data_IF_857740798307
#
_entry.id   IF_857740798307
#
_cell.length_a   1.000
_cell.length_b   1.000
_cell.length_c   1.000
_cell.angle_alpha   90.00
_cell.angle_beta   90.00
_cell.angle_gamma   90.00
#
_symmetry.space_group_name_H-M   'P 1'
#
loop_
_entity.id
_entity.type
_entity.pdbx_description
1 polymer ?
#
# COMPACT_ATOMS: atom_id res chain seq x y z
N UNK A 1 -2.16 22.85 -1.82
CA UNK A 1 -1.75 21.26 -2.88
C UNK A 1 -2.03 20.67 -1.35
N UNK A 2 -2.57 19.40 -2.21
CA UNK A 2 -2.15 18.07 -0.96
C UNK A 2 -2.54 17.02 -1.41
N UNK A 3 -1.85 16.05 -0.76
CA UNK A 3 -1.89 14.26 -1.07
C UNK A 3 -2.19 13.96 0.29
N UNK A 4 -2.91 12.73 -0.53
CA UNK A 4 -4.09 12.27 0.27
C UNK A 4 -3.64 10.60 0.08
N UNK A 5 -2.73 10.15 1.31
CA UNK A 5 -2.58 8.31 1.44
C UNK A 5 -3.33 7.55 1.79
N UNK A 6 -4.23 6.95 0.94
CA UNK A 6 -4.90 6.01 1.59
C UNK A 6 -5.03 4.22 1.34
N UNK A 7 -4.70 3.38 2.91
CA UNK A 7 -4.89 1.80 2.50
C UNK A 7 -5.80 1.25 1.64
N UNK A 8 -5.84 0.59 0.92
CA UNK A 8 -6.85 -0.04 0.29
C UNK A 8 -7.91 -0.87 1.55
N UNK A 9 -8.74 -1.55 0.86
CA UNK A 9 -9.19 -2.34 1.87
C UNK A 9 -9.21 -3.15 2.44
N UNK A 10 -9.65 -4.11 3.82
CA UNK A 10 -8.86 -5.15 3.91
C UNK A 10 -9.26 -6.64 2.84
N UNK A 11 -7.98 -7.35 2.67
CA UNK A 11 -8.36 -8.41 1.47
C UNK A 11 -9.60 -9.59 2.57
N UNK A 12 -10.25 -10.08 1.90
CA UNK A 12 -11.23 -11.33 2.20
C UNK A 12 -10.44 -12.81 2.55
N UNK A 13 -9.48 -12.26 3.03
CA UNK A 13 -8.02 -13.69 3.18
C UNK A 13 -8.39 -14.54 4.37
N UNK A 14 -9.04 -15.84 3.72
CA UNK A 14 -9.23 -16.86 5.10
C UNK A 14 -8.47 -17.35 5.00
N UNK A 15 -6.74 -17.39 4.92
CA UNK A 15 -5.30 -17.82 5.05
C UNK A 15 -5.27 -18.79 6.27
N UNK A 16 -4.22 -19.27 5.64
CA UNK A 16 -3.98 -20.79 6.42
C UNK A 16 -3.14 -20.11 8.04
N UNK A 17 -3.93 -20.34 9.36
CA UNK A 17 -3.49 -19.60 10.21
C UNK A 17 -2.30 -19.94 10.66
N UNK A 18 -1.38 -21.15 10.10
CA UNK A 18 -0.67 -21.67 10.66
C UNK A 18 0.49 -22.22 8.88
N UNK A 19 1.57 -21.72 8.96
CA UNK A 19 2.07 -22.02 7.41
C UNK A 19 3.75 -22.25 8.08
N UNK A 20 4.38 -22.81 7.14
CA UNK A 20 5.83 -23.08 7.09
C UNK A 20 6.56 -21.84 6.48
N UNK A 21 8.08 -21.59 6.22
CA UNK A 21 8.19 -20.55 5.70
C UNK A 21 8.18 -20.97 4.37
N UNK A 22 8.45 -21.70 3.64
CA UNK A 22 7.90 -22.15 2.04
C UNK A 22 6.63 -21.86 1.80
N UNK A 23 5.36 -22.50 2.98
CA UNK A 23 4.19 -22.60 2.75
C UNK A 23 3.43 -20.80 2.73
N UNK A 24 4.72 -19.79 3.56
CA UNK A 24 4.18 -18.39 3.21
C UNK A 24 3.89 -17.72 1.73
N UNK A 25 4.48 -18.83 0.66
CA UNK A 25 4.82 -18.25 -0.97
C UNK A 25 3.00 -18.80 -0.99
N UNK A 26 2.60 -19.60 -0.98
CA UNK A 26 1.37 -20.18 -1.35
C UNK A 26 0.53 -19.30 -0.32
N UNK A 27 0.70 -18.67 0.56
CA UNK A 27 -0.39 -17.84 1.75
C UNK A 27 -0.12 -16.56 0.84
N UNK A 28 1.08 -15.79 0.54
CA UNK A 28 1.09 -14.90 -0.10
C UNK A 28 0.35 -14.91 -1.61
N UNK A 29 0.15 -15.47 -2.44
CA UNK A 29 -0.84 -16.04 -3.35
C UNK A 29 -1.70 -15.81 -2.63
N UNK A 30 -2.63 -16.62 -2.01
CA UNK A 30 -3.86 -16.46 -1.28
C UNK A 30 -4.43 -15.01 -1.33
N UNK A 31 -3.60 -14.56 -0.43
CA UNK A 31 -3.75 -12.68 0.02
C UNK A 31 -3.46 -12.11 -1.20
N UNK A 32 -2.88 -12.07 -2.37
CA UNK A 32 -3.07 -11.51 -3.49
C UNK A 32 -4.12 -11.84 -4.28
N UNK A 33 -4.80 -12.92 -4.39
CA UNK A 33 -5.88 -12.95 -5.19
C UNK A 33 -7.16 -12.87 -3.92
N UNK A 34 -7.39 -12.32 -3.03
CA UNK A 34 -8.54 -12.55 -2.22
C UNK A 34 -9.00 -10.96 -2.35
N UNK A 35 -10.44 -10.83 -2.64
CA UNK A 35 -10.96 -10.07 -2.79
C UNK A 35 -11.18 -9.44 -1.56
N UNK A 36 -12.00 -7.95 -2.00
CA UNK A 36 -11.74 -7.08 -0.66
C UNK A 36 -13.15 -7.19 0.17
N UNK A 37 -12.89 -7.00 1.44
CA UNK A 37 -14.49 -6.32 2.25
C UNK A 37 -14.32 -4.98 2.02
N UNK A 38 -15.73 -4.71 0.92
CA UNK A 38 -15.99 -3.59 0.74
C UNK A 38 -17.11 -2.87 1.53
N UNK A 39 -17.60 -3.42 2.36
CA UNK A 39 -18.35 -3.41 3.41
C UNK A 39 -18.28 -2.41 4.72
N UNK A 40 -16.64 -2.75 4.76
CA UNK A 40 -15.78 -1.65 5.95
C UNK A 40 -15.34 -0.65 5.39
N UNK A 41 -16.02 -0.08 3.89
CA UNK A 41 -15.44 1.15 3.39
C UNK A 41 -15.94 2.42 4.20
N UNK A 42 -15.61 3.34 4.90
CA UNK A 42 -16.51 4.55 4.90
C UNK A 42 -17.30 5.52 4.30
N UNK A 43 -18.46 6.20 4.08
CA UNK A 43 -18.89 6.84 3.23
C UNK A 43 -18.41 8.69 3.45
N UNK A 44 -17.06 8.62 4.43
CA UNK A 44 -16.30 9.86 4.50
C UNK A 44 -15.15 10.12 3.27
N UNK A 45 -15.02 8.15 3.11
CA UNK A 45 -13.72 8.13 1.80
C UNK A 45 -14.82 8.34 0.47
N UNK A 46 -15.88 8.26 0.35
CA UNK A 46 -16.27 8.46 -1.08
C UNK A 46 -16.39 9.60 -0.93
N UNK A 47 -16.83 10.38 -0.36
CA UNK A 47 -16.83 11.76 -0.10
C UNK A 47 -15.68 12.80 -0.45
N UNK A 48 -14.49 12.43 0.36
CA UNK A 48 -13.15 12.57 0.51
C UNK A 48 -12.27 12.26 -1.39
N UNK A 49 -13.02 10.92 -1.88
CA UNK A 49 -12.75 10.53 -3.17
C UNK A 49 -12.80 11.86 -4.50
N UNK A 50 -14.68 11.95 -3.99
CA UNK A 50 -14.93 13.07 -4.45
C UNK A 50 -14.79 14.48 -4.97
N UNK A 51 -14.15 14.94 -3.97
CA UNK A 51 -13.67 16.26 -3.37
C UNK A 51 -12.32 16.32 -3.89
N UNK A 52 -11.75 15.28 -4.50
CA UNK A 52 -10.10 15.17 -4.89
C UNK A 52 -10.09 15.30 -6.36
N UNK A 53 -9.15 16.40 -6.36
CA UNK A 53 -8.91 17.15 -8.01
C UNK A 53 -8.49 15.99 -8.71
N UNK A 54 -8.00 14.64 -8.35
CA UNK A 54 -7.29 13.15 -8.94
C UNK A 54 -7.19 12.63 -8.34
N UNK A 55 -7.73 10.98 -8.55
CA UNK A 55 -7.61 9.94 -7.86
C UNK A 55 -7.11 8.78 -8.74
N UNK A 56 -5.94 8.37 -7.78
CA UNK A 56 -4.75 7.01 -8.46
C UNK A 56 -4.63 5.84 -7.72
N UNK A 57 -4.51 5.11 -8.53
CA UNK A 57 -4.22 3.62 -7.46
C UNK A 57 -3.11 2.71 -7.85
N UNK A 58 -1.87 2.23 -7.07
CA UNK A 58 -1.76 0.80 -7.31
C UNK A 58 -2.04 -0.25 -8.16
N UNK A 59 -1.51 -0.59 -9.35
CA UNK A 59 -1.48 -1.67 -10.51
C UNK A 59 -2.20 -2.92 -8.85
N UNK A 60 -1.89 -3.74 -7.95
CA UNK A 60 -2.22 -4.34 -7.64
C UNK A 60 -4.07 -4.49 -6.63
N UNK A 61 -4.52 -5.90 -7.27
CA UNK A 61 -5.85 -6.13 -7.90
C UNK A 61 -6.59 -5.31 -6.52
N UNK A 62 -6.18 -5.82 -5.18
CA UNK A 62 -7.13 -5.22 -3.99
C UNK A 62 -7.22 -3.57 -3.55
N UNK A 63 -6.04 -2.97 -4.70
CA UNK A 63 -6.31 -1.11 -4.81
C UNK A 63 -7.05 -0.78 -6.06
N UNK A 64 -7.36 -1.72 -6.83
CA UNK A 64 -8.03 -1.40 -8.11
C UNK A 64 -9.42 -1.93 -7.51
N UNK A 65 -9.94 -2.93 -6.61
CA UNK A 65 -11.36 -3.19 -6.25
C UNK A 65 -11.57 -1.79 -5.36
N UNK A 66 -10.43 -1.84 -4.27
CA UNK A 66 -10.75 -0.95 -3.42
C UNK A 66 -11.10 0.55 -3.97
N UNK A 67 -10.42 0.93 -5.62
CA UNK A 67 -10.98 2.48 -5.77
C UNK A 67 -12.12 1.97 -6.27
N UNK A 68 -12.71 0.78 -7.08
CA UNK A 68 -13.64 0.77 -7.93
C UNK A 68 -15.22 1.19 -6.82
N UNK A 69 -14.68 0.82 -5.30
CA UNK A 69 -15.74 1.55 -4.49
C UNK A 69 -15.83 2.65 -4.11
N UNK A 70 -15.01 3.60 -4.24
CA UNK A 70 -15.01 4.84 -4.05
C UNK A 70 -16.25 6.16 -4.64
N UNK A 71 -16.80 5.19 -5.80
CA UNK A 71 -17.78 5.75 -6.95
C UNK A 71 -17.24 7.48 -7.45
N UNK A 72 -15.74 7.28 -7.63
CA UNK A 72 -15.45 8.46 -8.43
C UNK A 72 -14.90 7.92 -9.81
N UNK A 73 -15.48 9.30 -10.29
CA UNK A 73 -14.83 9.13 -12.01
C UNK A 73 -13.02 9.28 -11.65
N UNK A 74 -12.40 7.87 -11.92
CA UNK A 74 -11.02 7.75 -12.43
C UNK A 74 -10.83 7.29 -13.33
N UNK A 75 -9.73 8.18 -14.27
CA UNK A 75 -9.52 8.03 -15.59
C UNK A 75 -8.27 7.70 -15.75
N UNK A 76 -7.26 7.41 -14.79
CA UNK A 76 -5.94 7.16 -14.51
C UNK A 76 -5.60 5.42 -14.50
N UNK A 77 -4.90 4.99 -15.14
CA UNK A 77 -3.98 3.61 -15.09
C UNK A 77 -3.45 3.19 -14.08
N UNK A 78 -4.35 1.88 -13.57
CA UNK A 78 -3.19 1.82 -12.17
C UNK A 78 -1.68 1.56 -12.42
N UNK A 79 -1.24 2.81 -11.49
CA UNK A 79 0.19 2.27 -12.13
C UNK A 79 1.33 1.67 -10.75
N UNK A 80 1.86 0.26 -11.35
CA UNK A 80 2.85 -0.25 -10.85
C UNK A 80 3.97 1.01 -9.71
N UNK A 81 4.04 1.74 -10.13
CA UNK A 81 4.95 2.54 -9.43
C UNK A 81 4.59 2.49 -8.00
N UNK A 82 3.50 2.64 -7.59
CA UNK A 82 2.60 2.48 -6.26
C UNK A 82 2.75 1.41 -5.42
N UNK A 83 3.00 -0.16 -6.37
CA UNK A 83 2.72 -0.97 -5.61
C UNK A 83 3.47 -1.73 -4.60
N UNK A 84 3.09 -2.31 -3.24
CA UNK A 84 3.29 -2.77 -2.28
C UNK A 84 4.61 -3.89 -2.42
N UNK A 85 5.75 -3.60 -2.22
CA UNK A 85 6.94 -4.66 -2.13
C UNK A 85 6.59 -6.10 -1.46
N UNK A 86 6.81 -7.15 -2.51
CA UNK A 86 6.56 -8.32 -1.82
C UNK A 86 6.70 -8.68 -0.90
N UNK A 87 5.79 -9.70 0.14
CA UNK A 87 6.87 -9.85 1.21
C UNK A 87 7.67 -11.45 0.95
N UNK A 88 9.17 -11.03 1.27
CA UNK A 88 9.92 -12.03 1.15
C UNK A 88 9.55 -13.20 1.37
N UNK A 89 10.25 -14.59 1.39
CA UNK A 89 10.17 -15.37 2.04
C UNK A 89 10.73 -16.31 1.66
N UNK A 90 11.39 -17.56 2.74
CA UNK A 90 12.82 -18.15 2.27
C UNK A 90 12.03 -19.53 2.04
N UNK A 91 13.12 -20.33 1.05
CA UNK A 91 12.43 -21.96 0.81
C UNK A 91 12.43 -23.10 1.61
N UNK A 92 13.07 -22.70 2.94
CA UNK A 92 13.18 -24.20 4.15
C UNK A 92 11.62 -24.48 4.15
N UNK A 93 11.18 -25.84 4.69
CA UNK A 93 9.64 -26.26 5.16
C UNK A 93 9.44 -26.41 6.52
N UNK A 94 10.53 -25.99 7.56
CA UNK A 94 10.11 -26.16 8.78
C UNK A 94 10.47 -24.86 9.74
N UNK A 95 9.95 -24.75 10.61
CA UNK A 95 9.11 -25.15 11.51
C UNK A 95 7.50 -24.76 11.36
N UNK A 96 6.51 -25.22 11.64
CA UNK A 96 5.20 -24.60 11.27
C UNK A 96 4.72 -23.78 12.89
N UNK A 97 5.08 -22.17 12.19
CA UNK A 97 4.44 -21.41 12.48
C UNK A 97 3.00 -20.91 12.68
N UNK A 98 2.73 -19.74 13.80
CA UNK A 98 1.65 -19.38 13.15
C UNK A 98 1.58 -18.19 11.93
N UNK A 99 1.40 -18.16 10.67
CA UNK A 99 1.41 -17.28 9.41
C UNK A 99 1.99 -15.42 9.96
N UNK A 100 0.86 -15.48 11.08
CA UNK A 100 1.55 -13.71 11.19
C UNK A 100 2.97 -13.75 11.82
N UNK A 101 3.12 -14.64 12.57
CA UNK A 101 4.68 -14.08 13.03
C UNK A 101 5.44 -14.57 12.06
N UNK A 102 5.33 -15.20 11.03
CA UNK A 102 6.36 -15.59 9.76
C UNK A 102 6.05 -13.92 9.08
N UNK A 103 4.95 -13.43 8.87
CA UNK A 103 4.55 -12.01 8.05
C UNK A 103 5.46 -10.92 8.64
N UNK A 104 5.76 -10.93 10.16
CA UNK A 104 6.30 -10.09 11.03
C UNK A 104 8.05 -10.33 10.67
N UNK A 105 8.22 -11.75 10.89
CA UNK A 105 9.36 -11.85 10.98
C UNK A 105 10.50 -11.47 9.61
N UNK A 106 9.51 -12.25 8.48
CA UNK A 106 9.75 -11.92 6.97
C UNK A 106 9.67 -9.93 6.48
N UNK A 107 8.72 -9.53 6.96
CA UNK A 107 8.89 -8.08 6.54
C UNK A 107 9.90 -7.41 7.73
N UNK A 108 10.10 -8.06 8.86
CA UNK A 108 11.22 -7.04 9.27
C UNK A 108 12.93 -7.84 8.52
N UNK A 109 12.65 -8.79 8.38
CA UNK A 109 13.88 -9.60 7.79
C UNK A 109 14.60 -8.56 6.37
N UNK A 110 12.97 -8.16 6.19
CA UNK A 110 13.22 -7.18 4.36
C UNK A 110 13.79 -6.25 4.99
N UNK A 111 13.53 -5.13 5.66
CA UNK A 111 13.87 -4.13 6.21
C UNK A 111 15.59 -3.98 6.28
N UNK A 112 16.06 -5.58 6.94
CA UNK A 112 17.11 -5.73 6.75
C UNK A 112 17.98 -6.00 5.79
N UNK A 113 17.56 -5.93 4.61
CA UNK A 113 18.13 -6.18 3.02
C UNK A 113 17.70 -7.84 2.86
N UNK A 114 17.22 -8.90 3.62
CA UNK A 114 16.49 -10.00 3.13
C UNK A 114 15.42 -9.66 1.49
N UNK A 115 15.86 -10.37 0.70
CA UNK A 115 15.19 -10.38 -1.19
C UNK A 115 14.81 -11.29 -1.76
N UNK A 116 14.71 -12.68 -0.83
CA UNK A 116 14.07 -13.59 -1.59
C UNK A 116 12.98 -13.47 -2.24
N UNK A 117 12.86 -13.74 -3.90
CA UNK A 117 11.38 -13.62 -4.32
C UNK A 117 10.69 -12.46 -4.65
N UNK A 118 11.43 -11.24 -3.75
CA UNK A 118 11.18 -10.03 -4.05
C UNK A 118 12.30 -8.61 -4.31
N UNK A 119 11.83 -7.35 -4.56
CA UNK A 119 12.69 -6.58 -4.86
C UNK A 119 13.50 -6.46 -3.74
N UNK A 120 14.86 -5.61 -3.18
CA UNK A 120 15.52 -4.70 -1.95
C UNK A 120 14.73 -4.02 -1.63
N UNK A 121 14.96 -3.49 -0.66
CA UNK A 121 14.61 -2.40 0.46
C UNK A 121 14.97 -0.79 -0.27
N UNK A 122 15.84 -1.31 -0.73
CA UNK A 122 17.05 0.38 -1.63
C UNK A 122 16.15 0.23 -2.89
N UNK A 123 15.67 -0.03 -3.68
CA UNK A 123 14.74 -0.51 -4.97
C UNK A 123 13.29 -0.06 -4.45
N UNK A 124 12.48 -0.43 -3.81
CA UNK A 124 11.05 -0.37 -3.18
C UNK A 124 11.58 1.50 -3.08
N UNK A 125 12.55 1.65 -1.91
CA UNK A 125 12.71 3.08 -1.90
C UNK A 125 12.90 4.04 -2.22
N UNK A 126 13.77 3.55 -3.80
CA UNK A 126 14.03 4.91 -5.22
C UNK A 126 12.38 4.43 -5.17
N UNK A 127 11.56 3.24 -5.55
CA UNK A 127 10.01 3.59 -6.27
C UNK A 127 9.19 4.61 -5.60
N UNK A 128 9.73 4.31 -3.98
CA UNK A 128 9.08 5.41 -3.18
C UNK A 128 9.18 7.16 -3.42
N UNK A 129 10.50 7.50 -4.16
CA UNK A 129 10.57 8.24 -4.39
C UNK A 129 10.18 9.31 -5.55
N UNK A 130 10.07 8.29 -6.61
CA UNK A 130 9.31 8.13 -7.68
C UNK A 130 7.73 8.49 -7.85
N UNK A 131 7.59 7.25 -6.43
CA UNK A 131 6.03 7.84 -6.24
C UNK A 131 5.67 9.02 -5.94
N UNK A 132 6.48 9.61 -4.82
CA UNK A 132 6.49 10.74 -4.34
C UNK A 132 6.55 11.67 -5.34
N UNK A 133 7.50 11.70 -6.44
CA UNK A 133 7.58 12.79 -7.05
C UNK A 133 6.74 13.14 -8.02
N UNK A 134 5.81 11.94 -8.98
CA UNK A 134 4.36 11.90 -9.43
C UNK A 134 3.03 12.19 -8.92
N UNK A 135 2.93 11.80 -7.47
CA UNK A 135 2.03 12.48 -6.74
C UNK A 135 2.35 13.84 -6.44
N UNK A 136 3.31 14.49 -5.94
CA UNK A 136 3.28 16.22 -6.48
C UNK A 136 3.30 16.45 -7.58
N UNK A 137 3.76 16.00 -8.54
CA UNK A 137 3.23 16.24 -9.94
C UNK A 137 2.06 16.47 -10.39
N UNK A 138 1.30 15.80 -10.01
CA UNK A 138 -0.53 15.23 -9.83
C UNK A 138 -1.30 16.26 -8.64
N UNK A 139 -0.72 16.14 -7.96
CA UNK A 139 -0.86 17.82 -7.00
C UNK A 139 -0.75 19.06 -7.46
N UNK A 140 0.09 19.47 -8.15
CA UNK A 140 0.41 20.30 -8.11
C UNK A 140 -0.65 20.79 -9.41
N UNK A 141 -0.86 19.41 -10.45
CA UNK A 141 -1.92 19.61 -11.93
C UNK A 141 -2.90 20.01 -11.29
N UNK A 142 -3.90 19.14 -10.35
CA UNK A 142 -5.25 19.07 -9.72
C UNK A 142 -5.64 19.62 -8.20
N UNK A 143 -4.45 20.26 -7.66
CA UNK A 143 -4.38 21.04 -6.51
C UNK A 143 -4.96 19.71 -5.65
N UNK A 144 -5.24 18.25 -5.87
CA UNK A 144 -5.28 17.56 -4.90
C UNK A 144 -4.78 16.50 -5.66
N UNK A 145 -4.70 14.95 -4.54
CA UNK A 145 -4.50 13.34 -5.13
C UNK A 145 -4.87 12.50 -4.47
N UNK A 146 -5.43 11.92 -4.39
CA UNK A 146 -5.48 10.72 -3.42
C UNK A 146 -5.18 9.60 -4.21
N UNK A 147 -4.45 9.19 -2.91
CA UNK A 147 -3.41 7.71 -3.88
C UNK A 147 -3.91 6.44 -2.97
N UNK A 148 -5.08 5.59 -3.87
CA UNK A 148 -5.45 4.20 -2.84
C UNK A 148 -4.27 3.38 -3.44
N UNK A 149 -3.30 3.32 -2.22
CA UNK A 149 -2.11 2.37 -2.09
C UNK A 149 -2.18 1.27 -0.93
N UNK A 150 -1.01 1.24 -0.24
CA UNK A 150 -0.84 0.10 0.25
C UNK A 150 0.05 0.49 1.74
N UNK A 151 0.39 -0.57 2.87
CA UNK A 151 0.65 0.20 4.50
C UNK A 151 1.82 0.17 4.01
N UNK A 152 3.15 -0.67 3.69
CA UNK A 152 4.28 -0.30 3.81
C UNK A 152 4.75 1.06 2.77
N UNK A 153 4.07 0.55 1.42
CA UNK A 153 4.65 1.60 0.17
C UNK A 153 4.08 3.11 0.80
N UNK A 154 2.91 3.08 1.06
CA UNK A 154 2.51 4.66 2.06
C UNK A 154 3.64 4.82 2.72
N UNK A 155 4.18 4.09 3.94
CA UNK A 155 4.78 4.73 4.52
C UNK A 155 6.04 4.91 4.24
N UNK A 156 6.86 4.68 2.94
CA UNK A 156 7.88 5.16 2.13
C UNK A 156 7.91 6.21 1.35
N UNK A 157 6.71 6.29 0.63
CA UNK A 157 5.86 7.56 0.18
C UNK A 157 6.25 8.91 1.25
N UNK A 158 5.49 8.41 2.35
CA UNK A 158 5.53 9.53 3.89
C UNK A 158 6.60 9.98 3.89
N UNK A 159 7.57 9.09 4.45
CA UNK A 159 9.00 9.58 4.26
C UNK A 159 9.50 10.38 2.74
N UNK A 160 9.05 10.31 1.97
CA UNK A 160 9.79 10.78 0.46
C UNK A 160 9.00 12.45 0.30
N UNK A 161 7.81 12.44 0.78
CA UNK A 161 7.22 13.39 1.12
C UNK A 161 7.14 14.69 1.87
N UNK A 162 8.06 14.07 3.12
CA UNK A 162 8.08 14.77 4.19
C UNK A 162 9.70 15.53 4.03
N UNK A 163 10.38 14.31 3.35
CA UNK A 163 11.61 15.06 3.18
C UNK A 163 11.53 16.03 2.18
N UNK A 164 10.76 16.26 0.91
CA UNK A 164 10.90 17.43 -0.10
C UNK A 164 9.58 18.71 0.52
N UNK A 165 9.56 18.59 2.04
CA UNK A 165 8.86 19.45 2.83
C UNK A 165 7.40 19.48 3.39
N UNK A 166 6.65 18.35 2.49
CA UNK A 166 5.53 18.35 2.94
C UNK A 166 4.77 18.00 4.55
N UNK A 167 3.63 18.56 5.22
CA UNK A 167 3.61 18.20 6.20
C UNK A 167 2.51 17.52 6.78
N UNK A 168 2.67 16.54 6.87
CA UNK A 168 1.71 15.12 7.56
C UNK A 168 2.58 14.36 8.34
N UNK A 169 1.90 12.82 8.50
CA UNK A 169 2.14 11.92 9.71
C UNK A 169 3.59 11.25 9.09
N UNK A 170 4.21 10.79 9.93
CA UNK A 170 6.02 10.50 9.88
C UNK A 170 5.94 9.16 9.50
N UNK A 171 5.31 8.22 9.86
CA UNK A 171 4.69 6.72 9.11
C UNK A 171 3.39 6.56 9.29
N UNK A 172 2.58 6.41 8.34
CA UNK A 172 1.45 6.13 8.34
C UNK A 172 1.36 4.29 8.51
N UNK A 173 2.14 3.89 9.40
CA UNK A 173 2.22 2.51 9.67
C UNK A 173 1.29 1.97 10.66
N UNK A 174 0.26 2.37 11.08
CA UNK A 174 -0.54 2.27 12.34
C UNK A 174 -1.62 2.76 11.33
N UNK A 175 -1.84 3.40 10.64
CA UNK A 175 -3.43 2.88 9.66
C UNK A 175 -3.90 1.93 9.30
N UNK A 176 -5.03 1.51 9.59
CA UNK A 176 -6.04 1.29 9.36
C UNK A 176 -6.32 0.82 7.53
N UNK A 177 -7.00 -0.43 7.48
CA UNK A 177 -7.36 -0.15 6.03
C UNK A 177 -8.27 0.75 5.88
N UNK A 178 -9.09 1.15 4.49
CA UNK A 178 -9.54 2.63 4.31
C UNK A 178 -8.99 3.81 5.21
N UNK A 179 -8.30 3.82 6.10
CA UNK A 179 -7.78 4.91 6.62
C UNK A 179 -6.91 5.64 5.57
N UNK A 180 -7.45 7.12 5.54
CA UNK A 180 -6.49 8.21 4.89
C UNK A 180 -5.32 9.03 5.93
N UNK A 181 -4.24 9.46 5.04
CA UNK A 181 -3.26 10.03 5.86
C UNK A 181 -2.92 11.43 5.02
N UNK A 182 -3.02 12.93 5.31
CA UNK A 182 -3.11 13.73 4.53
C UNK A 182 -1.95 14.31 4.53
N UNK A 183 -1.31 14.61 3.93
CA UNK A 183 -0.02 16.00 3.29
C UNK A 183 -0.01 17.14 3.04
N UNK A 184 0.14 18.12 3.42
CA UNK A 184 -0.32 19.39 2.79
C UNK A 184 1.41 20.75 3.02
N UNK A 185 1.16 21.08 1.28
CA UNK A 185 2.60 22.17 1.50
C UNK A 185 1.93 23.15 0.87
N UNK A 186 2.10 24.50 1.89
CA UNK A 186 1.87 25.75 1.22
C UNK A 186 2.72 26.66 -0.09
#
# INVERSE_FOLDING_TARGET
>A
MQIILVRHGRPDHGGARWSTPKGMKTWVERYNAADVVATERPDSLVELASSAGIVVCSSLQRCIESRSHLECDCCEVPDPVFAEPHLPYPDWGLPLLPSRFWRLAFRTAWFLGFASHTEHIRESTRRASAAAERLIELAEANESVLLMGHKIMNALIARQLRQRGWNGPALPLLTGYWQPSRYIKT
#
